data_IF_579482732508
#
_entry.id   IF_579482732508
#
_cell.length_a   1.000
_cell.length_b   1.000
_cell.length_c   1.000
_cell.angle_alpha   90.00
_cell.angle_beta   90.00
_cell.angle_gamma   90.00
#
_symmetry.space_group_name_H-M   'P 1'
#
loop_
_entity.id
_entity.type
_entity.pdbx_description
1 polymer ?
#
# COMPACT_ATOMS: atom_id res chain seq x y z
N UNK A 1 -10.55 4.77 -0.58
CA UNK A 1 -9.98 4.19 -2.42
C UNK A 1 -11.57 4.17 -3.11
N UNK A 2 -11.81 4.52 -4.06
CA UNK A 2 -12.77 4.77 -4.75
C UNK A 2 -13.74 3.49 -5.21
N UNK A 3 -13.38 2.23 -5.11
CA UNK A 3 -13.33 1.05 -5.33
C UNK A 3 -12.42 -0.45 -4.88
N UNK A 4 -13.08 -1.19 -4.01
CA UNK A 4 -12.87 -2.35 -3.55
C UNK A 4 -12.22 -2.93 -4.74
N UNK A 5 -11.21 -3.55 -4.92
CA UNK A 5 -11.04 -4.54 -6.31
C UNK A 5 -9.29 -5.47 -5.70
N UNK A 6 -9.84 -6.79 -5.46
CA UNK A 6 -8.36 -7.48 -5.32
C UNK A 6 -7.53 -7.68 -7.14
N UNK A 7 -6.85 -7.52 -7.30
CA UNK A 7 -6.02 -7.88 -8.96
C UNK A 7 -4.55 -8.71 -8.39
N UNK A 8 -4.68 -9.93 -8.89
CA UNK A 8 -3.84 -10.89 -9.34
C UNK A 8 -2.97 -10.91 -10.80
N UNK A 9 -2.07 -10.56 -10.62
CA UNK A 9 -1.38 -10.47 -11.78
C UNK A 9 -0.13 -11.80 -11.94
N UNK A 10 -0.49 -12.56 -13.24
CA UNK A 10 0.30 -14.00 -13.03
C UNK A 10 0.49 -14.16 -14.58
N UNK A 11 1.59 -14.87 -14.93
CA UNK A 11 2.21 -14.94 -16.06
C UNK A 11 2.34 -16.43 -16.34
N UNK A 12 1.49 -17.06 -17.61
CA UNK A 12 1.76 -18.30 -17.72
C UNK A 12 2.48 -18.68 -18.84
N UNK A 13 3.11 -19.75 -18.82
CA UNK A 13 4.40 -20.43 -19.71
C UNK A 13 3.29 -21.11 -20.45
N UNK A 14 3.59 -20.94 -21.84
CA UNK A 14 3.38 -21.88 -22.91
C UNK A 14 3.45 -23.14 -22.81
N UNK A 15 2.85 -24.07 -23.33
CA UNK A 15 3.09 -25.77 -23.71
C UNK A 15 4.27 -26.30 -24.39
N UNK A 16 5.31 -25.27 -24.86
CA UNK A 16 6.34 -25.47 -25.68
C UNK A 16 7.65 -24.60 -25.44
N UNK A 17 7.40 -24.53 -23.58
CA UNK A 17 8.48 -23.50 -23.43
C UNK A 17 8.68 -21.87 -23.54
N UNK A 18 8.11 -21.28 -24.35
CA UNK A 18 8.06 -20.11 -25.07
C UNK A 18 6.75 -19.15 -23.90
N UNK A 19 7.51 -18.04 -23.97
CA UNK A 19 6.34 -17.60 -22.91
C UNK A 19 5.26 -16.76 -23.87
N UNK A 20 4.31 -17.92 -23.16
CA UNK A 20 2.63 -17.39 -24.16
C UNK A 20 2.73 -16.01 -23.51
N UNK A 21 1.69 -15.49 -24.61
CA UNK A 21 1.36 -13.98 -24.31
C UNK A 21 1.27 -13.92 -22.89
N UNK A 22 1.07 -12.65 -22.24
CA UNK A 22 0.90 -12.65 -20.44
C UNK A 22 -0.59 -12.30 -20.56
N UNK A 23 -1.30 -13.65 -19.87
CA UNK A 23 -2.90 -13.19 -20.05
C UNK A 23 -2.84 -12.77 -18.58
N UNK A 24 -3.14 -11.39 -18.50
CA UNK A 24 -3.55 -10.69 -17.32
C UNK A 24 -4.94 -11.31 -17.00
N UNK A 25 -5.04 -12.46 -16.05
CA UNK A 25 -6.53 -13.22 -15.88
C UNK A 25 -6.80 -12.70 -14.67
N UNK A 26 -8.04 -11.11 -14.80
CA UNK A 26 -8.33 -10.29 -13.49
C UNK A 26 -9.51 -11.05 -13.44
N UNK A 27 -9.32 -11.86 -12.24
CA UNK A 27 -10.58 -12.52 -11.62
C UNK A 27 -10.75 -11.48 -10.45
N UNK A 28 -12.24 -10.86 -10.33
CA UNK A 28 -12.74 -10.05 -9.82
C UNK A 28 -13.67 -10.45 -8.59
N UNK A 29 -13.63 -10.42 -7.99
CA UNK A 29 -13.78 -10.44 -6.44
C UNK A 29 -15.00 -9.25 -6.11
N UNK A 30 -16.59 -9.43 -6.17
CA UNK A 30 -17.17 -8.54 -5.65
C UNK A 30 -17.06 -8.49 -3.85
N UNK A 31 -16.26 -7.69 -2.96
CA UNK A 31 -16.59 -7.15 -1.37
C UNK A 31 -17.43 -6.13 -1.98
N UNK A 32 -17.97 -6.66 -0.49
CA UNK A 32 -19.75 -5.44 -0.36
C UNK A 32 -19.29 -4.66 -1.01
N UNK A 33 -20.84 -3.83 -1.98
CA UNK A 33 -20.70 -2.86 -2.62
C UNK A 33 -21.02 -1.45 -1.23
N UNK A 34 -21.44 -1.51 0.07
CA UNK A 34 -21.63 -0.58 0.64
C UNK A 34 -20.57 -1.19 1.83
N UNK A 35 -19.50 -1.29 2.21
CA UNK A 35 -18.43 -1.41 3.38
C UNK A 35 -19.37 -0.78 4.12
N UNK A 36 -19.44 -1.00 5.71
CA UNK A 36 -19.94 0.02 6.69
C UNK A 36 -18.47 1.14 6.95
N UNK A 37 -19.15 2.09 7.12
CA UNK A 37 -18.27 3.11 7.38
C UNK A 37 -17.03 3.08 8.42
N UNK A 38 -15.79 3.56 8.32
CA UNK A 38 -14.70 3.09 8.93
C UNK A 38 -14.78 3.35 10.67
N UNK A 39 -15.07 4.56 10.92
CA UNK A 39 -15.92 4.40 11.94
C UNK A 39 -17.27 3.93 13.05
N UNK A 40 -17.91 3.29 12.25
CA UNK A 40 -19.12 2.55 12.34
C UNK A 40 -18.67 0.84 13.23
N UNK A 41 -17.42 0.22 11.95
CA UNK A 41 -16.87 -0.99 12.25
C UNK A 41 -16.34 -0.57 13.56
N UNK A 42 -15.46 0.40 13.47
CA UNK A 42 -14.58 0.21 15.03
C UNK A 42 -15.45 0.34 16.34
N UNK A 43 -16.68 1.36 16.20
CA UNK A 43 -17.59 1.62 17.02
C UNK A 43 -18.51 -0.03 17.46
N UNK A 44 -19.06 -0.47 16.67
CA UNK A 44 -19.26 -1.77 16.69
C UNK A 44 -18.33 -2.96 17.64
N UNK A 45 -17.37 -2.62 17.03
CA UNK A 45 -15.92 -3.76 18.35
C UNK A 45 -15.76 -3.40 19.17
N UNK A 46 -15.68 -1.27 19.48
CA UNK A 46 -16.12 -1.17 20.85
C UNK A 46 -17.04 -1.80 21.82
N UNK A 47 -18.17 -2.18 21.33
CA UNK A 47 -19.45 -2.42 21.60
C UNK A 47 -19.69 -4.02 21.66
N UNK A 48 -18.99 -4.84 20.92
CA UNK A 48 -18.52 -6.20 21.33
C UNK A 48 -17.51 -6.55 21.85
N UNK A 49 -16.79 -5.99 22.22
CA UNK A 49 -15.53 -5.87 23.21
C UNK A 49 -14.22 -6.77 22.15
N UNK A 50 -14.70 -6.60 21.05
CA UNK A 50 -13.44 -6.76 19.87
C UNK A 50 -12.14 -5.99 19.85
N UNK A 51 -11.01 -6.12 19.51
CA UNK A 51 -9.93 -5.32 20.28
C UNK A 51 -8.93 -5.23 18.84
N UNK A 52 -9.22 -6.60 17.46
CA UNK A 52 -8.69 -7.07 16.69
C UNK A 52 -7.81 -5.59 15.72
N UNK A 53 -9.43 -4.15 15.76
CA UNK A 53 -8.87 -3.65 14.19
C UNK A 53 -8.04 -1.94 15.53
N UNK A 54 -7.85 -2.50 16.53
CA UNK A 54 -7.52 -1.27 17.60
C UNK A 54 -5.48 -1.89 17.56
N UNK A 55 -4.68 -0.54 17.43
CA UNK A 55 -3.21 -0.86 17.45
C UNK A 55 -3.06 -0.46 19.33
N UNK A 56 -2.25 -1.47 19.64
CA UNK A 56 -1.62 -2.03 20.61
C UNK A 56 -0.24 -1.03 21.07
N UNK A 57 -0.37 -1.13 22.26
CA UNK A 57 1.04 -0.01 23.27
C UNK A 57 1.79 -0.17 22.18
N UNK A 58 2.57 -1.56 22.66
CA UNK A 58 3.45 -1.76 22.07
C UNK A 58 3.85 -1.86 20.54
N UNK A 59 2.80 -2.13 19.76
CA UNK A 59 3.15 -1.66 18.10
C UNK A 59 2.81 0.04 18.14
N UNK A 60 2.62 0.70 18.52
CA UNK A 60 2.46 2.14 18.68
C UNK A 60 4.18 2.57 19.29
N UNK A 61 4.48 1.81 20.33
CA UNK A 61 5.89 2.43 20.96
C UNK A 61 6.72 2.05 19.60
N UNK A 62 6.93 0.66 18.75
CA UNK A 62 7.49 0.54 17.93
C UNK A 62 7.77 1.26 16.62
N UNK A 63 6.48 1.33 16.20
CA UNK A 63 6.49 2.24 15.21
C UNK A 63 6.63 3.42 15.57
N UNK A 64 6.34 4.58 16.09
CA UNK A 64 7.55 5.48 16.43
C UNK A 64 8.39 5.00 16.57
N UNK A 65 9.41 4.40 17.24
CA UNK A 65 10.76 3.80 17.14
C UNK A 65 11.35 3.97 15.81
N UNK A 66 10.91 3.59 14.77
CA UNK A 66 11.08 3.26 13.49
C UNK A 66 11.03 4.19 12.62
N UNK A 67 10.24 5.30 12.86
CA UNK A 67 10.27 6.52 12.27
C UNK A 67 10.99 7.76 12.90
N UNK A 68 11.17 7.86 14.15
CA UNK A 68 11.44 8.66 14.91
C UNK A 68 13.52 9.50 14.50
N UNK A 69 13.85 8.71 13.73
CA UNK A 69 15.54 8.62 13.39
C UNK A 69 15.18 9.32 12.25
N UNK A 70 13.91 9.23 11.32
CA UNK A 70 13.77 9.88 10.16
C UNK A 70 13.22 11.44 10.32
N UNK A 71 12.18 11.18 11.12
CA UNK A 71 11.94 12.58 11.70
C UNK A 71 12.87 13.28 11.97
N UNK A 72 13.57 12.90 13.00
CA UNK A 72 15.23 13.80 13.75
C UNK A 72 16.00 14.27 12.31
N UNK A 73 16.39 13.45 11.67
CA UNK A 73 17.04 13.76 10.58
C UNK A 73 16.51 14.57 9.36
N UNK A 74 15.12 14.42 9.66
CA UNK A 74 14.88 15.55 8.42
C UNK A 74 14.61 17.17 9.32
N UNK A 75 14.43 16.96 10.57
CA UNK A 75 14.39 18.26 11.11
C UNK A 75 15.46 19.17 11.05
N UNK A 76 16.61 18.20 11.10
CA UNK A 76 18.40 19.21 10.78
C UNK A 76 18.73 20.01 9.70
N UNK A 77 18.27 18.97 8.23
CA UNK A 77 18.74 19.46 7.01
C UNK A 77 17.25 18.82 5.74
N UNK A 78 16.59 18.22 6.05
CA UNK A 78 15.39 18.08 5.55
C UNK A 78 14.70 18.65 4.55
N UNK A 79 14.89 18.71 3.26
CA UNK A 79 14.06 19.88 2.06
C UNK A 79 13.44 18.61 1.34
N UNK A 80 12.14 19.09 0.91
CA UNK A 80 11.54 18.08 0.17
C UNK A 80 11.49 18.40 -1.22
N UNK A 81 12.00 17.81 -1.94
CA UNK A 81 11.87 17.42 -3.72
C UNK A 81 10.69 17.88 -4.32
N UNK A 82 10.78 19.28 -5.07
CA UNK A 82 9.52 19.39 -6.33
C UNK A 82 9.07 18.41 -6.82
N UNK A 83 7.84 18.45 -6.99
CA UNK A 83 7.11 17.61 -8.16
C UNK A 83 5.96 18.35 -8.77
N UNK A 84 5.70 18.24 -10.12
CA UNK A 84 4.09 18.43 -10.76
C UNK A 84 3.08 18.27 -9.96
N UNK A 85 1.96 19.25 -9.56
CA UNK A 85 0.95 18.66 -9.35
C UNK A 85 0.45 17.67 -10.33
N UNK A 86 -0.59 16.29 -9.85
CA UNK A 86 -0.89 15.29 -10.31
C UNK A 86 0.60 14.18 -11.69
N UNK A 87 1.34 14.49 -10.97
CA UNK A 87 2.67 13.47 -10.82
C UNK A 87 2.43 12.61 -9.94
N UNK A 88 3.37 11.42 -10.21
CA UNK A 88 3.29 10.24 -9.12
C UNK A 88 4.37 10.62 -7.94
N UNK A 89 5.07 12.02 -8.37
CA UNK A 89 6.07 12.36 -7.49
C UNK A 89 7.31 12.84 -8.48
N UNK A 90 8.53 12.92 -7.53
CA UNK A 90 9.93 12.83 -8.08
C UNK A 90 10.55 11.89 -8.56
N UNK A 91 11.19 12.05 -9.56
CA UNK A 91 12.14 11.21 -10.44
C UNK A 91 13.31 10.10 -9.11
N UNK A 92 13.85 10.83 -8.38
CA UNK A 92 14.46 10.35 -7.32
C UNK A 92 13.64 9.40 -6.42
N UNK A 93 12.00 9.08 -6.69
CA UNK A 93 11.06 8.34 -5.65
C UNK A 93 11.07 6.90 -6.75
N UNK A 94 11.21 7.43 -7.90
CA UNK A 94 11.46 5.95 -8.62
C UNK A 94 12.80 5.10 -8.50
N UNK A 95 13.76 5.82 -8.59
CA UNK A 95 15.12 5.68 -8.43
C UNK A 95 15.58 5.34 -7.09
N UNK A 96 15.01 5.67 -6.08
CA UNK A 96 14.85 4.60 -4.57
C UNK A 96 14.33 3.45 -4.38
N UNK A 97 13.16 3.07 -5.40
CA UNK A 97 12.80 1.62 -5.50
C UNK A 97 13.63 0.85 -6.38
N UNK A 98 14.03 1.55 -7.52
CA UNK A 98 15.03 0.96 -8.31
C UNK A 98 16.10 0.30 -8.27
N UNK A 99 16.53 1.02 -6.74
CA UNK A 99 17.65 -0.16 -6.10
C UNK A 99 17.38 -1.36 -5.64
N UNK A 100 16.67 -1.53 -5.25
CA UNK A 100 16.04 -2.43 -4.72
C UNK A 100 15.65 -3.61 -5.98
N UNK A 101 15.83 -3.40 -7.36
CA UNK A 101 15.33 -3.77 -8.48
C UNK A 101 13.65 -4.24 -8.66
N UNK A 102 13.61 -3.31 -8.02
CA UNK A 102 11.42 -2.86 -7.96
C UNK A 102 10.93 -1.72 -8.88
N UNK A 103 9.50 -1.69 -8.93
CA UNK A 103 9.14 -0.23 -10.03
C UNK A 103 7.81 -0.36 -9.13
N UNK A 104 7.40 0.81 -8.78
CA UNK A 104 5.83 1.23 -8.88
C UNK A 104 5.21 1.02 -9.28
N UNK A 105 3.70 0.18 -9.13
CA UNK A 105 2.87 -0.17 -9.92
C UNK A 105 1.79 0.91 -9.42
N UNK A 106 0.71 1.52 -10.34
CA UNK A 106 0.03 2.42 -10.02
C UNK A 106 -1.29 1.05 -10.52
N UNK A 107 -2.26 1.54 -9.13
CA UNK A 107 -3.47 0.89 -9.26
C UNK A 107 -4.45 1.27 -9.94
#
# INVERSE_FOLDING_TARGET
APRNRLVFKFQVLGEKGGIACPVETSMETSVSQNPPEAYATLLEDVLTGDRSMFIREDESELAWEIVQPVLDRWEEDGKPVLYEPGTTGPAEAEKLVEKDGRKWELL
#
